data_IF_817859045526
#
_entry.id   IF_817859045526
#
_cell.length_a   1.000
_cell.length_b   1.000
_cell.length_c   1.000
_cell.angle_alpha   90.00
_cell.angle_beta   90.00
_cell.angle_gamma   90.00
#
_symmetry.space_group_name_H-M   'P 1'
#
loop_
_entity.id
_entity.type
_entity.pdbx_description
1 polymer ?
#
# COMPACT_ATOMS: atom_id res chain seq x y z
N UNK A 1 75.20 16.16 -6.66
CA UNK A 1 74.22 16.32 -7.23
C UNK A 1 73.07 15.34 -6.69
N UNK A 2 71.95 15.97 -6.09
CA UNK A 2 70.80 15.36 -5.68
C UNK A 2 69.80 15.73 -5.92
N UNK A 3 68.97 14.83 -6.95
CA UNK A 3 67.20 15.42 -6.89
C UNK A 3 66.61 14.51 -6.29
N UNK A 4 65.40 15.38 -5.80
CA UNK A 4 64.24 15.21 -5.05
C UNK A 4 63.53 15.03 -6.23
N UNK A 5 62.35 13.74 -5.88
CA UNK A 5 61.52 13.23 -6.77
C UNK A 5 60.28 13.29 -5.17
N UNK A 6 59.39 14.24 -6.29
CA UNK A 6 58.05 14.65 -5.29
C UNK A 6 57.52 13.68 -5.68
N UNK A 7 56.62 13.39 -4.81
CA UNK A 7 55.33 12.11 -5.19
C UNK A 7 54.17 13.12 -4.79
N UNK A 8 53.36 13.17 -5.96
CA UNK A 8 52.26 13.64 -6.11
C UNK A 8 50.85 12.63 -5.95
N UNK A 9 50.59 13.05 -4.85
CA UNK A 9 49.19 12.57 -4.46
C UNK A 9 48.30 13.01 -5.36
N UNK A 10 47.80 11.97 -6.12
CA UNK A 10 46.67 12.29 -6.75
C UNK A 10 45.43 12.45 -6.29
N UNK A 11 44.76 14.02 -5.98
CA UNK A 11 43.61 14.49 -5.51
C UNK A 11 42.44 13.37 -6.51
N UNK A 12 42.35 12.46 -6.37
CA UNK A 12 40.97 11.74 -6.74
C UNK A 12 39.66 13.02 -6.80
N UNK A 13 39.18 13.13 -8.22
CA UNK A 13 37.97 13.70 -8.42
C UNK A 13 37.14 13.27 -7.49
N UNK A 14 36.13 14.67 -7.31
CA UNK A 14 35.32 14.89 -6.48
C UNK A 14 33.61 14.63 -7.28
N UNK A 15 34.05 14.23 -8.57
CA UNK A 15 32.72 14.23 -9.57
C UNK A 15 31.95 13.02 -9.57
N UNK A 16 32.58 11.70 -9.00
CA UNK A 16 32.24 10.07 -9.15
C UNK A 16 31.53 10.14 -8.03
N UNK A 17 31.34 11.05 -6.89
CA UNK A 17 30.93 10.54 -5.28
C UNK A 17 29.45 10.38 -5.31
N UNK A 18 28.81 9.25 -5.03
CA UNK A 18 27.30 9.16 -4.81
C UNK A 18 26.72 9.68 -3.40
N UNK A 19 27.92 9.62 -2.59
CA UNK A 19 27.48 9.59 -1.33
C UNK A 19 28.14 10.88 -0.43
N UNK A 20 27.98 11.29 0.47
CA UNK A 20 28.87 12.19 1.19
C UNK A 20 29.24 11.05 2.48
N UNK A 21 30.54 10.73 2.36
CA UNK A 21 30.80 9.80 3.05
C UNK A 21 30.85 9.93 4.84
N UNK A 22 30.00 9.14 5.73
CA UNK A 22 29.43 9.46 6.67
C UNK A 22 28.97 7.88 7.67
N UNK A 23 28.45 8.57 8.54
CA UNK A 23 27.09 7.60 9.61
C UNK A 23 26.19 8.26 9.43
N UNK A 24 25.26 8.42 9.25
CA UNK A 24 23.90 8.95 8.95
C UNK A 24 22.69 8.18 10.03
N UNK A 25 21.73 8.45 10.75
CA UNK A 25 21.09 7.94 11.83
C UNK A 25 19.29 8.75 11.70
N UNK A 26 18.34 7.62 11.48
CA UNK A 26 16.91 7.88 11.24
C UNK A 26 16.37 6.98 11.84
N UNK A 27 15.17 7.20 12.33
CA UNK A 27 14.08 6.36 13.14
C UNK A 27 12.90 7.05 12.59
N UNK A 28 12.30 5.55 12.75
CA UNK A 28 10.60 5.37 11.77
C UNK A 28 9.93 4.62 12.66
N UNK A 29 8.24 4.91 12.87
CA UNK A 29 7.92 4.11 13.07
C UNK A 29 7.55 2.89 13.01
N UNK A 30 7.49 1.69 14.27
CA UNK A 30 7.43 -0.08 13.37
C UNK A 30 6.13 -0.47 14.26
N UNK A 31 6.09 -1.76 14.32
CA UNK A 31 4.90 -2.49 14.70
C UNK A 31 4.31 -2.00 16.55
N UNK A 32 5.36 -2.16 17.40
CA UNK A 32 5.03 -2.02 18.35
C UNK A 32 6.21 -0.72 19.23
N UNK A 33 6.70 0.21 18.44
CA UNK A 33 7.89 1.05 18.81
C UNK A 33 8.27 1.71 17.63
N UNK A 34 9.28 2.88 18.16
CA UNK A 34 10.03 3.22 17.45
C UNK A 34 11.28 2.08 16.69
N UNK A 35 11.84 2.37 15.24
CA UNK A 35 13.05 1.45 14.86
C UNK A 35 13.74 2.59 14.46
N UNK A 36 15.18 2.55 15.19
CA UNK A 36 15.87 3.30 14.67
C UNK A 36 16.97 2.63 13.58
N UNK A 37 17.69 3.36 12.76
CA UNK A 37 18.24 2.78 11.70
C UNK A 37 19.62 3.47 11.58
N UNK A 38 21.25 3.34 11.89
CA UNK A 38 22.50 3.43 11.43
C UNK A 38 22.81 3.00 10.11
N UNK A 39 23.07 4.07 9.72
CA UNK A 39 23.82 3.68 7.86
C UNK A 39 24.68 3.98 7.59
N UNK A 40 26.01 3.19 7.79
CA UNK A 40 27.30 3.96 6.98
C UNK A 40 27.48 3.86 5.62
N UNK A 41 27.92 4.97 5.10
CA UNK A 41 28.01 4.80 3.32
C UNK A 41 29.64 5.60 3.22
N UNK A 42 30.47 4.90 2.46
CA UNK A 42 31.78 5.47 1.60
C UNK A 42 31.41 6.81 0.58
N UNK A 43 32.00 7.56 -0.35
CA UNK A 43 31.94 7.92 -1.25
C UNK A 43 30.82 7.59 -2.51
N UNK A 44 30.84 6.13 -2.96
CA UNK A 44 30.40 5.32 -3.70
C UNK A 44 29.35 4.12 -2.92
N UNK A 45 29.37 3.64 -1.77
CA UNK A 45 28.80 2.90 -1.68
C UNK A 45 28.62 2.74 0.11
N UNK A 46 27.22 1.83 0.12
CA UNK A 46 26.31 1.96 1.52
C UNK A 46 27.48 0.60 2.07
N UNK A 47 28.09 0.77 3.71
CA UNK A 47 29.04 0.04 4.01
C UNK A 47 28.64 -0.60 5.02
N UNK A 48 27.53 -0.43 6.23
CA UNK A 48 27.25 -0.76 7.08
C UNK A 48 26.27 0.28 7.35
N UNK A 49 25.00 -1.18 7.88
CA UNK A 49 23.55 -1.01 8.27
C UNK A 49 22.96 -1.31 9.53
N UNK A 50 22.49 -1.04 10.54
CA UNK A 50 22.77 -1.37 12.23
C UNK A 50 21.48 -0.53 12.01
N UNK A 51 20.48 -1.96 12.85
CA UNK A 51 19.11 -1.39 13.37
C UNK A 51 19.02 -1.87 14.66
N UNK A 52 18.51 -0.88 15.62
CA UNK A 52 17.79 -0.74 16.90
C UNK A 52 16.36 -0.50 16.72
N UNK A 53 15.61 -2.07 16.77
CA UNK A 53 14.52 -2.29 17.21
C UNK A 53 13.89 -3.33 18.43
N UNK A 54 14.88 -3.15 19.11
CA UNK A 54 14.79 -3.48 20.56
C UNK A 54 13.06 -3.64 21.11
N UNK A 55 12.42 -2.96 20.75
CA UNK A 55 10.88 -2.56 21.42
C UNK A 55 10.14 -3.39 20.67
N UNK A 56 10.52 -4.03 19.35
CA UNK A 56 9.60 -4.62 18.53
C UNK A 56 9.58 -6.09 19.00
N UNK A 57 8.73 -7.03 18.48
CA UNK A 57 8.32 -8.93 18.86
C UNK A 57 10.02 -9.17 18.51
N UNK A 58 10.28 -9.78 19.45
CA UNK A 58 11.65 -10.70 19.08
C UNK A 58 11.36 -11.87 17.72
N UNK A 59 10.39 -12.21 18.12
CA UNK A 59 10.19 -13.58 16.55
C UNK A 59 10.18 -13.02 15.61
N UNK A 60 9.45 -11.79 15.07
CA UNK A 60 9.09 -10.69 14.16
C UNK A 60 10.36 -9.97 13.64
N UNK A 61 9.88 -8.96 14.29
CA UNK A 61 10.70 -7.57 14.48
C UNK A 61 11.80 -7.43 14.46
N UNK A 62 12.38 -8.42 15.73
CA UNK A 62 14.01 -8.81 15.68
C UNK A 62 14.74 -9.72 14.41
N UNK A 63 13.79 -10.36 13.93
CA UNK A 63 14.48 -11.37 13.10
C UNK A 63 14.56 -10.46 11.56
N UNK A 64 13.56 -9.55 11.30
CA UNK A 64 13.84 -8.41 10.12
C UNK A 64 15.05 -7.32 10.91
N UNK A 65 15.23 -7.08 11.89
CA UNK A 65 16.48 -6.15 12.05
C UNK A 65 17.61 -6.61 11.71
N UNK A 66 17.47 -8.16 11.75
CA UNK A 66 18.82 -9.12 11.49
C UNK A 66 19.14 -9.68 10.27
N UNK A 67 18.11 -9.70 9.40
CA UNK A 67 18.50 -10.13 8.02
C UNK A 67 18.40 -8.85 6.98
N UNK A 68 17.30 -7.87 6.89
CA UNK A 68 17.25 -6.58 6.41
C UNK A 68 18.42 -6.03 6.01
N UNK A 69 19.29 -5.42 7.42
CA UNK A 69 20.70 -5.01 7.02
C UNK A 69 21.37 -5.30 5.92
N UNK A 70 21.96 -6.73 5.71
CA UNK A 70 22.78 -7.58 4.74
C UNK A 70 22.15 -7.42 4.22
N UNK A 71 20.77 -7.50 3.03
CA UNK A 71 19.97 -7.62 2.11
C UNK A 71 20.44 -6.13 1.68
N UNK A 72 19.98 -4.56 2.39
CA UNK A 72 20.61 -3.39 1.64
C UNK A 72 21.88 -3.13 1.37
N UNK A 73 23.05 -3.77 2.41
CA UNK A 73 24.29 -3.40 1.93
C UNK A 73 24.36 -4.33 0.71
N UNK A 74 23.97 -5.90 0.28
CA UNK A 74 24.56 -6.65 -0.52
C UNK A 74 23.52 -5.85 -2.00
N UNK A 75 22.27 -5.37 -1.81
CA UNK A 75 21.64 -4.46 -2.93
C UNK A 75 22.41 -3.08 -3.11
N UNK A 76 22.99 -2.45 -2.48
CA UNK A 76 23.12 -1.07 -2.48
C UNK A 76 22.21 -0.44 -2.46
N UNK A 77 20.40 -0.85 -1.91
CA UNK A 77 19.54 -0.27 -2.01
C UNK A 77 18.49 -0.34 -0.98
N UNK A 78 17.24 0.31 -0.45
CA UNK A 78 16.42 -0.05 0.71
C UNK A 78 15.24 -0.80 -0.06
N UNK A 79 14.88 -0.45 -1.19
CA UNK A 79 14.08 -1.29 -2.01
C UNK A 79 14.47 -2.51 -2.21
N UNK A 80 14.16 -3.13 -1.48
CA UNK A 80 14.45 -4.97 -0.53
C UNK A 80 13.49 -5.40 -0.03
N UNK A 81 13.23 -7.04 -0.02
CA UNK A 81 11.71 -7.81 0.07
C UNK A 81 11.66 -7.55 1.87
N UNK A 82 10.57 -7.38 2.34
CA UNK A 82 10.62 -7.21 3.98
C UNK A 82 10.67 -8.78 4.91
N UNK A 83 10.68 -8.82 5.53
CA UNK A 83 10.85 -9.81 6.66
C UNK A 83 9.32 -10.14 6.39
N UNK A 84 8.96 -12.00 6.33
CA UNK A 84 7.44 -12.31 6.68
C UNK A 84 7.08 -11.98 7.75
N UNK A 85 5.83 -12.03 7.39
CA UNK A 85 5.33 -11.60 9.03
C UNK A 85 5.67 -10.58 9.67
N UNK A 86 6.40 -9.78 9.30
CA UNK A 86 7.30 -8.51 9.83
C UNK A 86 7.09 -7.44 9.10
N UNK A 87 6.25 -7.18 8.41
CA UNK A 87 5.77 -6.14 7.55
C UNK A 87 6.06 -4.63 7.62
N UNK A 88 5.14 -3.89 8.95
CA UNK A 88 5.18 -2.62 9.70
C UNK A 88 7.17 -2.81 10.34
N UNK A 89 7.49 -3.70 10.62
CA UNK A 89 8.60 -3.09 11.57
C UNK A 89 10.00 -3.36 10.22
N UNK A 90 9.80 -3.84 9.16
CA UNK A 90 10.29 -4.23 7.92
C UNK A 90 10.31 -2.73 7.17
N UNK A 91 9.34 -2.16 6.91
CA UNK A 91 9.13 -0.85 6.15
C UNK A 91 9.41 0.17 7.05
N UNK A 92 9.47 0.52 8.23
CA UNK A 92 10.19 1.13 9.47
C UNK A 92 11.36 0.97 9.15
N UNK A 93 12.21 0.17 9.50
CA UNK A 93 13.62 -0.55 8.46
C UNK A 93 14.08 0.39 7.76
N UNK A 94 13.29 -0.23 6.26
CA UNK A 94 13.49 0.14 5.08
C UNK A 94 13.38 1.70 4.90
N UNK A 95 12.68 2.50 5.66
CA UNK A 95 12.05 3.80 5.38
C UNK A 95 13.13 4.98 6.16
N UNK A 96 13.27 4.21 7.53
CA UNK A 96 14.60 4.73 7.96
C UNK A 96 16.01 4.99 7.10
N UNK A 97 16.07 3.42 6.99
CA UNK A 97 17.65 3.13 6.05
C UNK A 97 17.29 4.36 4.65
N UNK A 98 16.28 4.51 4.14
CA UNK A 98 16.62 6.13 2.90
C UNK A 98 16.57 7.26 3.31
N UNK A 99 15.95 7.58 4.90
CA UNK A 99 16.15 8.97 5.18
C UNK A 99 17.63 8.85 5.43
N UNK A 100 18.25 7.82 6.07
CA UNK A 100 19.89 8.04 5.82
C UNK A 100 20.60 8.37 4.90
N UNK A 101 19.91 7.52 3.69
CA UNK A 101 20.39 7.44 2.50
C UNK A 101 20.24 9.39 1.97
N UNK A 102 19.19 9.20 2.11
CA UNK A 102 18.81 10.66 1.32
C UNK A 102 19.70 11.87 2.15
N UNK A 103 20.03 12.10 3.53
CA UNK A 103 20.92 13.05 3.84
C UNK A 103 22.46 12.65 3.75
N UNK A 104 22.84 11.25 3.43
CA UNK A 104 23.94 11.23 2.94
C UNK A 104 24.17 11.83 1.52
N UNK A 105 22.92 11.76 0.51
CA UNK A 105 23.12 12.31 -0.86
C UNK A 105 22.88 13.58 -0.77
N UNK A 106 22.67 14.39 0.34
CA UNK A 106 22.15 15.87 0.75
C UNK A 106 21.02 16.17 -0.34
N UNK A 107 20.03 15.35 -0.36
CA UNK A 107 18.82 15.35 -0.42
C UNK A 107 17.85 15.77 1.45
N UNK A 108 17.17 16.59 1.46
CA UNK A 108 16.99 16.81 2.78
C UNK A 108 15.79 15.66 2.60
N UNK A 109 16.17 14.65 3.97
CA UNK A 109 14.41 13.89 4.15
C UNK A 109 13.64 14.59 4.95
N UNK A 110 12.33 14.90 4.87
CA UNK A 110 10.88 15.17 5.24
C UNK A 110 10.58 14.40 6.48
N UNK A 111 11.19 15.43 7.52
CA UNK A 111 10.86 14.31 9.11
C UNK A 111 10.15 15.53 9.96
N UNK A 112 8.51 14.69 9.49
CA UNK A 112 7.39 15.45 10.72
C UNK A 112 7.90 15.74 11.62
N UNK A 113 8.11 16.97 12.28
CA UNK A 113 7.61 17.52 13.28
C UNK A 113 7.72 19.11 12.94
N UNK A 114 6.27 19.60 13.89
CA UNK A 114 5.45 20.95 13.59
C UNK A 114 6.79 21.95 14.47
N UNK A 115 6.91 22.78 13.94
CA UNK A 115 6.50 24.43 14.61
C UNK A 115 7.05 25.58 13.85
N UNK A 116 6.31 26.50 12.94
CA UNK A 116 6.30 27.53 13.09
C UNK A 116 7.18 28.46 12.10
N UNK A 117 6.96 29.58 11.36
CA UNK A 117 7.10 30.36 10.88
C UNK A 117 8.56 30.86 9.54
N UNK A 118 7.33 30.89 8.65
CA UNK A 118 7.81 32.36 7.66
C UNK A 118 9.42 32.16 7.32
N UNK A 119 9.56 32.09 6.02
CA UNK A 119 10.35 32.95 5.20
C UNK A 119 10.49 32.65 4.14
N UNK A 120 10.15 33.29 3.05
CA UNK A 120 10.10 33.84 1.70
C UNK A 120 12.06 33.68 1.33
N UNK A 121 12.08 32.67 0.30
CA UNK A 121 13.14 33.23 -1.10
C UNK A 121 13.29 31.96 -1.97
N UNK A 122 13.19 32.40 -3.42
CA UNK A 122 13.13 31.74 -4.96
C UNK A 122 14.89 31.12 -4.78
N UNK A 123 14.90 30.03 -5.22
CA UNK A 123 16.24 30.00 -5.51
C UNK A 123 15.56 28.77 -7.02
N UNK A 124 15.99 29.04 -8.09
CA UNK A 124 15.95 28.05 -9.48
C UNK A 124 16.76 26.83 -9.35
N UNK A 125 15.87 25.91 -9.93
CA UNK A 125 16.31 24.29 -10.07
C UNK A 125 17.41 24.63 -11.56
N UNK A 126 18.29 23.73 -10.84
CA UNK A 126 19.26 23.24 -12.19
C UNK A 126 18.96 21.77 -12.25
N UNK A 127 18.32 21.16 -12.62
CA UNK A 127 18.41 19.54 -12.98
C UNK A 127 19.19 19.79 -13.82
N UNK A 128 20.52 18.68 -13.93
CA UNK A 128 21.43 18.71 -14.99
C UNK A 128 20.70 17.60 -15.86
N UNK A 129 21.30 17.80 -16.93
CA UNK A 129 20.89 17.86 -18.39
C UNK A 129 20.56 16.39 -18.86
N UNK A 130 21.45 15.71 -17.97
CA UNK A 130 22.11 13.89 -18.33
C UNK A 130 20.81 13.00 -17.64
N UNK A 131 20.00 13.24 -16.45
CA UNK A 131 19.56 12.53 -16.00
C UNK A 131 17.94 12.94 -16.75
N UNK A 132 17.57 14.11 -16.95
CA UNK A 132 16.66 14.13 -17.78
C UNK A 132 16.21 13.47 -19.74
N UNK A 133 18.17 13.47 -19.94
CA UNK A 133 17.93 12.77 -21.34
C UNK A 133 17.88 11.11 -21.27
N UNK A 134 18.16 10.25 -19.97
CA UNK A 134 18.27 8.88 -19.83
C UNK A 134 16.43 8.72 -19.49
N UNK A 135 15.82 9.49 -18.52
CA UNK A 135 14.51 9.42 -18.22
C UNK A 135 13.54 9.56 -19.64
N UNK A 136 13.76 10.30 -20.46
CA UNK A 136 13.08 10.43 -21.51
C UNK A 136 13.33 9.63 -22.69
N UNK A 137 14.59 8.68 -22.70
CA UNK A 137 14.95 7.48 -23.34
C UNK A 137 14.42 6.23 -22.99
N UNK A 138 13.85 6.07 -21.68
CA UNK A 138 12.91 5.04 -21.07
C UNK A 138 11.04 5.43 -21.15
N UNK A 139 11.07 6.41 -21.40
CA UNK A 139 9.31 6.93 -21.68
C UNK A 139 8.57 5.78 -22.76
N UNK A 140 7.76 5.01 -22.58
CA UNK A 140 6.95 4.32 -23.69
C UNK A 140 5.92 4.95 -24.33
N UNK A 141 5.28 5.18 -23.29
CA UNK A 141 3.84 6.18 -23.51
C UNK A 141 3.46 7.40 -22.70
N UNK A 142 2.92 8.61 -22.89
CA UNK A 142 2.01 9.51 -21.99
C UNK A 142 0.94 9.91 -22.55
N UNK A 143 0.39 10.65 -21.56
CA UNK A 143 -0.78 11.45 -21.97
C UNK A 143 -1.69 12.16 -20.61
N UNK A 144 -2.85 12.50 -20.86
CA UNK A 144 -3.74 12.87 -19.72
C UNK A 144 -4.62 11.79 -19.26
N UNK A 145 -5.02 11.79 -17.91
CA UNK A 145 -5.86 10.93 -17.25
C UNK A 145 -6.50 11.64 -16.09
N UNK A 146 -6.71 12.99 -16.31
CA UNK A 146 -7.53 14.06 -15.49
C UNK A 146 -7.71 15.51 -16.13
N UNK A 147 -7.75 16.44 -15.96
CA UNK A 147 -8.21 17.92 -15.85
C UNK A 147 -6.59 18.47 -15.79
N UNK A 148 -6.05 17.96 -14.43
CA UNK A 148 -4.61 18.23 -14.33
C UNK A 148 -4.05 17.26 -14.25
N UNK A 149 -4.36 15.63 -14.25
CA UNK A 149 -3.59 14.65 -13.99
C UNK A 149 -3.17 14.21 -14.97
N UNK A 150 -2.24 13.61 -15.63
CA UNK A 150 -0.85 13.12 -16.35
C UNK A 150 -0.64 11.89 -16.07
N UNK A 151 -0.38 10.89 -16.88
CA UNK A 151 0.31 9.77 -16.47
C UNK A 151 1.44 9.52 -17.94
N UNK A 152 2.60 8.75 -17.06
CA UNK A 152 4.12 8.01 -18.33
C UNK A 152 4.14 6.93 -17.84
N UNK A 153 4.09 6.32 -19.00
CA UNK A 153 4.78 4.67 -18.28
C UNK A 153 5.76 4.28 -18.96
N UNK A 154 6.52 3.88 -18.16
CA UNK A 154 8.00 3.19 -18.83
C UNK A 154 8.42 2.07 -18.94
N UNK A 155 9.66 1.80 -19.36
CA UNK A 155 9.95 0.31 -20.26
C UNK A 155 10.08 -0.68 -19.06
N UNK A 156 10.56 -0.21 -17.95
CA UNK A 156 10.73 -0.85 -16.44
C UNK A 156 9.13 -1.45 -15.86
N UNK A 157 7.79 -0.90 -16.44
CA UNK A 157 6.89 -1.61 -16.09
C UNK A 157 6.37 -0.23 -14.94
N UNK A 158 6.42 1.04 -14.95
CA UNK A 158 5.98 1.55 -14.09
C UNK A 158 5.26 2.95 -15.15
N UNK A 159 4.27 3.00 -14.26
CA UNK A 159 2.92 3.85 -14.59
C UNK A 159 3.23 5.14 -13.50
N UNK A 160 3.15 6.11 -13.86
CA UNK A 160 3.36 7.59 -13.23
C UNK A 160 2.28 7.84 -13.11
N UNK A 161 1.81 8.50 -12.53
CA UNK A 161 0.24 9.82 -12.04
C UNK A 161 0.90 10.66 -11.60
N UNK A 162 0.64 11.87 -12.22
CA UNK A 162 1.39 13.19 -11.54
C UNK A 162 0.38 14.18 -12.14
N UNK A 163 0.70 15.20 -11.59
CA UNK A 163 0.16 16.69 -11.38
C UNK A 163 -1.20 16.58 -10.39
N UNK A 164 -2.49 16.87 -10.27
CA UNK A 164 -2.94 17.18 -9.43
C UNK A 164 -4.49 17.40 -9.53
N UNK A 165 -5.57 17.35 -8.21
CA UNK A 165 -6.79 16.78 -8.87
C UNK A 165 -7.28 15.36 -8.86
N UNK A 166 -8.54 15.52 -9.85
CA UNK A 166 -8.97 14.23 -9.66
C UNK A 166 -9.14 13.43 -11.01
N UNK A 167 -7.98 12.25 -10.65
CA UNK A 167 -8.26 11.34 -11.82
C UNK A 167 -9.98 10.91 -12.64
N UNK A 168 -9.85 11.03 -14.03
CA UNK A 168 -11.23 10.76 -14.80
C UNK A 168 -11.59 9.42 -14.16
N UNK A 169 -12.74 9.81 -14.69
CA UNK A 169 -13.58 8.50 -14.10
C UNK A 169 -13.70 7.30 -15.84
N UNK A 170 -13.40 6.35 -15.77
CA UNK A 170 -14.01 5.29 -17.33
C UNK A 170 -14.68 4.86 -16.77
N UNK A 171 -14.68 3.80 -18.56
CA UNK A 171 -15.64 3.20 -18.79
C UNK A 171 -16.16 1.75 -18.70
N UNK A 172 -16.52 0.34 -18.99
CA UNK A 172 -15.93 -0.90 -19.54
C UNK A 172 -16.87 -1.07 -20.49
N UNK A 173 -17.06 -1.55 -21.78
CA UNK A 173 -17.74 -1.73 -22.91
C UNK A 173 -17.61 -3.49 -23.21
N UNK A 174 -17.87 -3.75 -23.45
CA UNK A 174 -17.72 -5.24 -23.75
C UNK A 174 -17.54 -5.53 -25.69
N UNK A 175 -16.67 -6.51 -26.21
CA UNK A 175 -16.53 -6.70 -27.67
C UNK A 175 -17.57 -7.74 -27.81
N UNK A 176 -17.56 -7.86 -29.24
CA UNK A 176 -18.55 -9.14 -29.74
C UNK A 176 -18.16 -10.61 -29.14
N UNK A 177 -17.25 -10.73 -28.22
CA UNK A 177 -17.28 -11.87 -27.36
C UNK A 177 -17.11 -12.00 -26.36
N UNK A 178 -18.04 -10.86 -26.01
CA UNK A 178 -18.37 -10.62 -24.54
C UNK A 178 -16.90 -10.60 -23.52
N UNK A 179 -16.20 -9.73 -24.46
CA UNK A 179 -14.70 -9.17 -23.29
C UNK A 179 -14.87 -7.95 -22.84
N UNK A 180 -14.69 -7.38 -21.59
CA UNK A 180 -14.55 -6.24 -21.27
C UNK A 180 -13.16 -5.21 -21.64
N UNK A 181 -13.93 -3.93 -22.27
CA UNK A 181 -12.63 -3.17 -22.78
C UNK A 181 -12.46 -1.91 -21.82
N UNK A 182 -12.03 -1.69 -21.23
CA UNK A 182 -11.61 0.00 -20.37
C UNK A 182 -11.46 0.55 -20.83
N UNK A 183 -12.01 2.44 -21.17
CA UNK A 183 -11.67 3.36 -22.10
C UNK A 183 -9.93 4.24 -20.99
N UNK A 184 -9.49 3.71 -20.57
CA UNK A 184 -8.53 3.62 -19.73
C UNK A 184 -7.19 4.19 -20.68
N UNK A 185 -6.64 5.14 -20.88
CA UNK A 185 -5.66 5.54 -21.84
C UNK A 185 -4.48 4.43 -22.15
N UNK A 186 -4.30 3.95 -20.65
CA UNK A 186 -3.40 2.83 -21.08
C UNK A 186 -3.73 0.89 -21.44
N UNK A 187 -5.53 1.06 -21.34
CA UNK A 187 -5.41 -0.64 -21.35
C UNK A 187 -5.30 -1.04 -22.50
N UNK A 188 -5.85 -0.67 -23.58
CA UNK A 188 -5.32 -1.47 -24.66
C UNK A 188 -4.50 -1.52 -25.62
N UNK A 189 -3.26 -0.81 -25.35
CA UNK A 189 -1.65 -0.85 -25.42
C UNK A 189 -0.90 -1.57 -24.26
N UNK A 190 -0.90 -1.05 -22.97
CA UNK A 190 0.02 -1.36 -22.24
C UNK A 190 -0.32 -1.72 -20.82
N UNK A 191 -1.57 -2.72 -20.89
CA UNK A 191 -2.71 -3.33 -19.87
C UNK A 191 -1.58 -4.04 -19.09
N UNK A 192 -1.23 -4.84 -19.48
CA UNK A 192 -0.53 -6.02 -19.98
C UNK A 192 1.49 -5.68 -18.89
N UNK A 193 1.56 -4.57 -19.45
CA UNK A 193 2.82 -4.04 -19.39
C UNK A 193 3.36 -3.02 -17.76
N UNK A 194 2.09 -3.14 -17.51
CA UNK A 194 1.69 -2.13 -15.72
C UNK A 194 2.53 -2.76 -14.51
N UNK A 195 3.67 -2.87 -14.49
CA UNK A 195 3.71 -4.09 -13.13
C UNK A 195 3.85 -3.19 -11.64
N UNK A 196 3.77 -2.15 -12.13
CA UNK A 196 3.99 -0.42 -11.00
C UNK A 196 3.49 0.53 -10.96
N UNK A 197 2.51 1.14 -9.92
CA UNK A 197 1.85 2.64 -10.51
C UNK A 197 2.00 3.09 -9.26
N UNK A 198 2.92 4.48 -9.78
CA UNK A 198 3.23 5.41 -8.87
C UNK A 198 2.16 6.70 -8.77
N UNK A 199 0.97 6.93 -7.64
CA UNK A 199 0.67 8.28 -7.79
C UNK A 199 1.32 9.07 -7.26
N UNK A 200 1.37 10.10 -7.67
CA UNK A 200 2.24 11.27 -7.01
C UNK A 200 1.45 11.84 -6.21
N UNK A 201 2.20 13.15 -4.84
CA UNK A 201 1.23 14.00 -4.25
C UNK A 201 0.51 14.83 -5.05
N UNK A 202 -0.54 15.48 -4.73
CA UNK A 202 -1.59 16.34 -5.21
C UNK A 202 -2.88 15.92 -5.92
N UNK A 203 -2.81 14.56 -6.60
CA UNK A 203 -3.89 13.79 -7.04
C UNK A 203 -4.59 13.14 -5.49
N UNK A 204 -5.96 13.19 -5.80
CA UNK A 204 -7.10 13.76 -4.82
C UNK A 204 -8.09 12.11 -4.52
N UNK A 205 -8.26 11.59 -5.79
CA UNK A 205 -9.02 10.71 -6.40
C UNK A 205 -8.40 9.86 -7.30
N UNK A 206 -8.64 8.75 -7.35
CA UNK A 206 -8.11 7.32 -7.90
C UNK A 206 -9.54 7.34 -9.07
N UNK A 207 -9.56 7.27 -10.16
CA UNK A 207 -10.69 7.63 -10.75
C UNK A 207 -11.39 6.03 -10.87
N UNK A 208 -12.59 5.99 -11.24
CA UNK A 208 -13.31 4.44 -11.06
C UNK A 208 -12.83 3.71 -12.66
N UNK A 209 -12.78 2.54 -12.32
CA UNK A 209 -11.81 1.47 -13.23
C UNK A 209 -10.33 2.33 -13.84
N UNK A 210 -10.03 3.13 -13.10
CA UNK A 210 -8.40 3.48 -12.86
C UNK A 210 -7.47 2.07 -13.87
N UNK A 211 -7.21 1.54 -12.70
CA UNK A 211 -6.50 -0.12 -13.08
C UNK A 211 -7.67 -1.46 -12.82
N UNK A 212 -8.19 -1.41 -13.35
CA UNK A 212 -8.91 -2.76 -13.57
C UNK A 212 -8.52 -3.49 -14.64
N UNK A 213 -8.28 -4.62 -14.28
CA UNK A 213 -7.69 -6.04 -15.25
C UNK A 213 -6.25 -5.74 -15.43
N UNK A 214 -5.59 -4.75 -14.57
CA UNK A 214 -4.01 -4.44 -14.61
C UNK A 214 -3.72 -5.80 -13.83
N UNK A 215 -3.36 -7.26 -14.42
CA UNK A 215 -3.71 -8.20 -13.54
C UNK A 215 -2.07 -8.44 -14.10
N UNK A 216 -0.94 -8.13 -14.23
CA UNK A 216 0.49 -7.92 -13.98
C UNK A 216 0.89 -6.91 -12.73
N UNK A 217 0.00 -6.04 -12.25
CA UNK A 217 0.26 -4.67 -11.06
C UNK A 217 0.14 -5.64 -10.12
N UNK A 218 1.77 -5.75 -9.50
CA UNK A 218 1.70 -6.22 -8.38
C UNK A 218 2.13 -5.36 -7.11
N UNK A 219 2.06 -3.94 -7.47
CA UNK A 219 2.53 -2.71 -6.56
C UNK A 219 1.92 -1.65 -6.86
N UNK A 220 1.35 -0.33 -5.97
CA UNK A 220 0.83 0.44 -6.14
C UNK A 220 1.14 1.75 -5.20
N UNK A 221 1.70 2.91 -4.95
CA UNK A 221 2.00 3.79 -4.01
C UNK A 221 0.70 4.97 -4.14
N UNK A 222 0.17 5.00 -2.94
CA UNK A 222 -0.79 5.93 -3.26
C UNK A 222 -0.70 6.96 -1.74
N UNK A 223 -0.74 8.10 -2.01
CA UNK A 223 -0.20 9.03 -1.67
C UNK A 223 -1.21 9.50 -0.63
N UNK A 224 -0.85 10.48 0.61
CA UNK A 224 -1.74 10.72 1.41
C UNK A 224 -2.61 12.14 1.06
N UNK A 225 -2.72 12.68 -0.02
CA UNK A 225 -3.38 13.52 -0.75
C UNK A 225 -4.82 12.81 -0.83
N UNK A 226 -4.86 11.77 -1.63
CA UNK A 226 -5.66 10.91 -1.88
C UNK A 226 -6.85 10.60 -1.09
N UNK A 227 -8.30 10.97 -1.27
CA UNK A 227 -9.40 10.97 -0.31
C UNK A 227 -10.12 9.87 -0.59
N UNK A 228 -10.37 9.64 -2.07
CA UNK A 228 -11.12 8.68 -2.32
C UNK A 228 -10.71 7.82 -3.64
N UNK A 229 -11.19 6.07 -3.39
CA UNK A 229 -10.86 5.11 -4.43
C UNK A 229 -12.37 5.13 -4.96
N UNK A 230 -12.01 5.06 -6.29
CA UNK A 230 -13.07 5.29 -7.11
C UNK A 230 -13.10 3.14 -7.02
N UNK A 231 -15.10 3.13 -7.81
CA UNK A 231 -14.94 2.02 -8.08
C UNK A 231 -14.32 1.09 -9.02
N UNK A 232 -14.20 0.02 -8.85
CA UNK A 232 -13.20 -1.19 -9.07
C UNK A 232 -11.88 -0.82 -9.75
N UNK A 233 -11.47 0.41 -8.92
CA UNK A 233 -10.13 1.18 -9.40
C UNK A 233 -9.08 -0.02 -9.37
N UNK A 234 -8.77 -0.96 -8.61
CA UNK A 234 -7.97 -1.78 -8.69
C UNK A 234 -8.38 -3.71 -8.72
N UNK A 235 -9.41 -3.47 -9.36
CA UNK A 235 -10.45 -4.95 -9.70
C UNK A 235 -9.59 -5.67 -10.35
N UNK A 236 -9.49 -6.98 -9.94
CA UNK A 236 -8.39 -7.91 -10.77
C UNK A 236 -7.15 -7.45 -11.27
N UNK A 237 -6.49 -7.05 -10.22
CA UNK A 237 -5.37 -6.85 -10.47
C UNK A 237 -4.46 -7.72 -9.42
N UNK A 238 -2.70 -7.66 -9.74
CA UNK A 238 -2.18 -8.95 -8.94
C UNK A 238 -1.36 -8.05 -7.71
N UNK A 239 -2.31 -7.56 -7.46
CA UNK A 239 -1.58 -6.42 -5.82
C UNK A 239 -1.60 -7.66 -5.03
N UNK A 240 -0.66 -7.98 -3.89
CA UNK A 240 -0.52 -8.59 -2.58
C UNK A 240 -0.69 -8.06 -1.97
N UNK A 241 -0.15 -6.66 -1.78
CA UNK A 241 -0.70 -5.54 -0.90
C UNK A 241 -0.58 -4.06 -0.98
N UNK A 242 -1.29 -3.41 -0.14
CA UNK A 242 -1.72 -2.59 -0.22
C UNK A 242 -2.07 -1.62 0.95
N UNK A 243 -1.33 -0.46 0.80
CA UNK A 243 -1.39 1.17 2.07
C UNK A 243 -2.04 1.81 1.40
N UNK A 244 -3.44 1.65 2.12
CA UNK A 244 -4.04 2.90 2.00
C UNK A 244 -3.90 3.81 2.79
N UNK A 245 -3.57 5.54 2.44
CA UNK A 245 -3.54 6.46 3.23
C UNK A 245 -4.68 6.98 3.95
N UNK A 246 -4.26 7.54 5.20
CA UNK A 246 -4.80 7.65 6.38
C UNK A 246 -6.43 8.58 5.41
N UNK A 247 -5.68 9.35 4.75
CA UNK A 247 -6.66 10.71 3.76
C UNK A 247 -7.93 10.25 3.48
N UNK A 248 -7.99 8.84 3.22
CA UNK A 248 -8.74 8.01 2.51
C UNK A 248 -10.03 7.74 2.88
N UNK A 249 -11.32 8.68 2.99
CA UNK A 249 -12.54 8.37 3.35
C UNK A 249 -13.76 7.16 2.65
N UNK A 250 -13.05 7.09 1.18
CA UNK A 250 -14.37 6.30 0.36
C UNK A 250 -13.62 5.56 -0.17
N UNK A 251 -13.93 4.06 0.14
CA UNK A 251 -13.30 2.43 -0.82
C UNK A 251 -14.73 2.45 -1.62
N UNK A 252 -14.95 2.58 -3.35
CA UNK A 252 -15.86 2.54 -4.24
C UNK A 252 -16.44 0.95 -3.51
N UNK A 253 -17.57 1.15 -4.85
CA UNK A 253 -17.63 -0.79 -5.01
C UNK A 253 -16.95 -1.19 -5.71
N UNK A 254 -16.26 -2.96 -5.35
CA UNK A 254 -15.43 -3.72 -6.00
C UNK A 254 -13.96 -2.73 -6.27
N UNK A 255 -13.64 -1.93 -5.43
CA UNK A 255 -12.65 -1.13 -5.39
C UNK A 255 -11.53 -2.24 -5.67
N UNK A 256 -11.12 -3.23 -4.89
CA UNK A 256 -10.23 -4.34 -4.98
C UNK A 256 -11.07 -6.06 -5.34
N UNK A 257 -11.68 -5.77 -5.93
CA UNK A 257 -12.38 -7.04 -6.03
C UNK A 257 -11.42 -7.87 -6.81
N UNK A 258 -11.18 -9.41 -6.42
CA UNK A 258 -10.54 -10.41 -7.71
C UNK A 258 -9.07 -10.04 -7.28
N UNK A 259 -8.32 -9.40 -6.57
CA UNK A 259 -6.95 -8.62 -6.04
C UNK A 259 -6.25 -10.12 -5.57
N UNK A 260 -5.05 -10.07 -5.76
CA UNK A 260 -4.03 -11.02 -4.41
C UNK A 260 -3.87 -10.53 -3.28
N UNK A 261 -4.46 -9.56 -2.67
CA UNK A 261 -4.04 -9.30 -1.24
C UNK A 261 -4.16 -10.12 -0.20
N UNK A 262 -3.18 -9.99 0.47
CA UNK A 262 -2.70 -11.06 1.21
C UNK A 262 -3.52 -10.46 2.79
N UNK A 263 -2.94 -9.12 2.65
CA UNK A 263 -3.82 -8.37 4.12
C UNK A 263 -4.24 -7.16 3.36
N UNK A 264 -5.02 -6.63 4.39
CA UNK A 264 -5.97 -4.90 4.41
C UNK A 264 -5.55 -4.21 5.67
N UNK A 265 -5.38 -2.97 5.83
CA UNK A 265 -6.20 -1.89 6.58
C UNK A 265 -6.47 -1.14 5.96
N UNK A 266 -7.96 -1.20 6.78
CA UNK A 266 -8.62 0.25 6.48
C UNK A 266 -8.28 1.16 7.34
N UNK A 267 -8.64 2.65 6.73
CA UNK A 267 -7.71 3.96 7.04
C UNK A 267 -8.71 3.95 8.51
N UNK A 268 -8.53 5.09 9.14
CA UNK A 268 -9.74 5.46 10.17
C UNK A 268 -10.83 6.77 9.42
N UNK A 269 -10.56 6.93 8.46
CA UNK A 269 -10.94 7.67 7.68
C UNK A 269 -12.35 7.59 7.34
N UNK A 270 -12.38 5.76 6.93
CA UNK A 270 -13.77 5.68 6.46
C UNK A 270 -14.70 4.85 7.15
N UNK A 271 -16.03 5.06 6.87
CA UNK A 271 -17.55 5.61 7.45
C UNK A 271 -17.97 3.91 7.13
N UNK A 272 -17.62 3.56 5.71
CA UNK A 272 -18.29 2.56 4.92
C UNK A 272 -17.62 1.39 4.18
N UNK A 273 -17.95 0.24 4.68
CA UNK A 273 -17.02 -0.76 3.46
C UNK A 273 -18.07 -0.86 2.34
N UNK A 274 -17.50 -0.62 0.92
CA UNK A 274 -18.05 -0.71 -0.08
C UNK A 274 -18.82 -1.83 -0.64
N UNK A 275 -20.04 -2.23 -1.63
CA UNK A 275 -20.49 -3.22 -2.10
C UNK A 275 -19.49 -4.04 -2.63
N UNK A 276 -19.24 -5.35 -2.21
CA UNK A 276 -17.86 -5.98 -3.20
C UNK A 276 -16.74 -5.45 -3.34
N UNK A 277 -16.11 -5.05 -2.18
CA UNK A 277 -14.78 -4.02 -1.86
C UNK A 277 -13.67 -4.75 -2.10
N UNK A 278 -14.00 -6.06 -1.51
CA UNK A 278 -12.56 -6.80 -1.23
C UNK A 278 -13.75 -8.15 -1.98
N UNK A 279 -14.59 -8.53 -2.74
CA UNK A 279 -15.16 -9.47 -3.92
C UNK A 279 -14.00 -10.33 -4.24
N UNK A 280 -14.08 -11.90 -4.11
CA UNK A 280 -12.82 -12.61 -4.56
C UNK A 280 -11.31 -12.45 -4.57
N UNK A 281 -11.01 -12.02 -3.24
CA UNK A 281 -9.81 -11.76 -2.76
C UNK A 281 -9.55 -13.09 -1.98
N UNK A 282 -9.44 -14.21 -2.88
CA UNK A 282 -9.50 -15.55 -1.87
C UNK A 282 -7.97 -15.85 -1.34
N UNK A 283 -7.07 -14.87 -1.27
CA UNK A 283 -6.07 -15.06 -0.61
C UNK A 283 -5.70 -13.96 0.49
N UNK A 284 -6.65 -13.32 1.14
CA UNK A 284 -6.85 -12.63 2.08
C UNK A 284 -6.80 -13.23 3.42
N UNK A 285 -6.10 -13.31 3.77
CA UNK A 285 -5.75 -13.82 5.21
C UNK A 285 -6.14 -12.96 6.61
N UNK A 286 -6.31 -11.70 6.49
CA UNK A 286 -6.69 -10.55 7.43
C UNK A 286 -6.83 -9.43 7.02
N UNK A 287 -7.99 -8.55 7.91
CA UNK A 287 -8.63 -7.37 7.44
C UNK A 287 -8.64 -6.70 9.02
N UNK A 288 -8.05 -5.54 8.67
CA UNK A 288 -7.92 -4.69 9.77
C UNK A 288 -9.34 -3.62 9.52
N UNK A 289 -10.03 -3.60 10.19
CA UNK A 289 -11.32 -2.71 9.82
C UNK A 289 -11.57 -1.86 11.61
N UNK A 290 -11.32 -0.61 11.44
CA UNK A 290 -11.51 0.31 12.06
C UNK A 290 -12.31 0.69 12.65
N UNK A 291 -12.73 1.52 13.62
CA UNK A 291 -13.79 2.24 14.59
C UNK A 291 -14.98 2.77 13.56
N UNK A 292 -13.89 3.86 13.05
CA UNK A 292 -15.05 4.79 12.26
C UNK A 292 -16.26 3.89 11.42
N UNK A 293 -15.76 2.67 11.06
CA UNK A 293 -16.70 2.04 10.19
C UNK A 293 -17.80 1.92 10.95
N UNK A 294 -19.11 2.01 10.11
CA UNK A 294 -20.55 2.25 10.82
C UNK A 294 -21.03 0.70 9.90
N UNK A 295 -21.10 0.79 8.96
CA UNK A 295 -21.65 -0.01 7.92
C UNK A 295 -21.02 -1.18 7.09
N UNK A 296 -20.73 -2.58 7.00
CA UNK A 296 -19.97 -3.32 5.66
C UNK A 296 -21.55 -3.51 5.12
N UNK A 297 -20.40 -3.28 3.74
CA UNK A 297 -21.45 -3.54 2.88
C UNK A 297 -21.71 -5.01 1.67
N UNK A 298 -23.02 -4.89 1.33
CA UNK A 298 -23.09 -6.69 0.86
C UNK A 298 -21.88 -6.80 -0.23
N UNK A 299 -21.79 -8.33 -0.46
CA UNK A 299 -20.97 -8.66 -0.95
C UNK A 299 -19.56 -8.81 -0.62
N UNK A 300 -18.78 -7.73 0.24
CA UNK A 300 -17.96 -6.81 0.62
C UNK A 300 -16.39 -7.95 1.10
N UNK A 301 -16.64 -8.98 1.34
CA UNK A 301 -15.67 -10.07 1.49
C UNK A 301 -15.80 -11.17 0.79
N UNK A 302 -17.06 -11.35 0.12
CA UNK A 302 -17.58 -12.61 -0.62
C UNK A 302 -16.46 -13.71 -1.09
N UNK A 303 -16.01 -14.44 -1.11
CA UNK A 303 -15.15 -15.37 -1.02
C UNK A 303 -13.61 -15.08 -0.80
N UNK A 304 -13.64 -14.40 0.17
CA UNK A 304 -12.34 -14.44 0.96
C UNK A 304 -11.80 -15.79 1.57
N UNK A 305 -11.43 -16.82 0.94
CA UNK A 305 -11.48 -17.85 1.47
C UNK A 305 -10.81 -18.10 2.27
N UNK A 306 -9.50 -17.59 2.28
CA UNK A 306 -8.78 -17.60 3.33
C UNK A 306 -8.22 -17.02 4.71
N UNK A 307 -9.51 -15.89 4.85
CA UNK A 307 -9.65 -14.88 5.76
C UNK A 307 -10.45 -16.05 7.23
N UNK A 308 -9.19 -16.12 8.30
CA UNK A 308 -9.27 -16.84 9.55
C UNK A 308 -10.93 -16.46 10.40
N UNK A 309 -10.43 -14.98 10.61
CA UNK A 309 -10.63 -13.93 11.85
C UNK A 309 -11.20 -12.63 10.91
N UNK A 310 -12.28 -12.30 11.46
CA UNK A 310 -12.36 -11.20 11.87
C UNK A 310 -12.93 -10.48 13.15
N UNK A 311 -12.90 -9.52 13.39
CA UNK A 311 -12.80 -8.26 14.40
C UNK A 311 -13.85 -7.37 13.99
N UNK A 312 -15.60 -7.43 13.99
CA UNK A 312 -16.42 -6.21 13.73
C UNK A 312 -16.13 -5.15 14.90
N UNK A 313 -15.58 -3.89 14.40
CA UNK A 313 -15.44 -3.00 15.86
C UNK A 313 -17.10 -2.49 16.16
N UNK A 314 -17.02 -1.80 17.24
CA UNK A 314 -17.68 -1.08 17.98
C UNK A 314 -18.91 -0.58 17.35
N UNK A 315 -18.25 0.23 16.67
CA UNK A 315 -18.88 1.29 15.47
C UNK A 315 -20.19 0.82 13.91
N UNK A 316 -19.95 -0.62 14.03
CA UNK A 316 -20.32 -1.17 12.92
C UNK A 316 -22.07 -1.88 13.92
N UNK A 317 -23.27 -0.95 12.84
CA UNK A 317 -24.59 -1.64 12.84
C UNK A 317 -25.49 -2.29 11.81
N UNK A 318 -24.42 -2.46 10.81
CA UNK A 318 -25.18 -3.03 9.44
C UNK A 318 -24.26 -4.04 8.81
N UNK A 319 -24.62 -5.31 9.10
CA UNK A 319 -23.38 -6.03 8.08
C UNK A 319 -24.34 -6.50 6.90
N UNK A 320 -24.04 -6.36 5.45
CA UNK A 320 -24.94 -6.43 4.42
C UNK A 320 -25.19 -7.84 3.93
N UNK A 321 -25.91 -7.94 2.78
CA UNK A 321 -26.22 -9.13 2.29
C UNK A 321 -25.08 -9.82 1.50
N UNK A 322 -24.62 -11.27 1.77
CA UNK A 322 -23.70 -11.81 1.55
C UNK A 322 -22.34 -11.57 1.77
N UNK A 323 -22.15 -10.59 2.98
CA UNK A 323 -20.40 -10.00 3.08
C UNK A 323 -19.54 -10.34 3.29
N UNK A 324 -19.88 -11.81 3.83
CA UNK A 324 -18.69 -12.86 4.25
C UNK A 324 -19.01 -14.74 3.84
N UNK A 325 -20.18 -14.62 2.55
CA UNK A 325 -20.55 -15.74 1.94
C UNK A 325 -19.11 -16.21 1.60
N UNK A 326 -19.27 -17.86 1.55
CA UNK A 326 -17.80 -18.58 1.53
C UNK A 326 -16.59 -18.22 1.83
N UNK A 327 -16.50 -17.65 2.74
CA UNK A 327 -15.43 -17.06 3.99
C UNK A 327 -14.73 -18.71 4.40
N UNK A 328 -14.40 -19.49 3.63
CA UNK A 328 -14.87 -21.08 4.01
C UNK A 328 -13.54 -21.65 5.37
N UNK A 329 -12.59 -20.37 5.43
CA UNK A 329 -11.39 -21.08 6.84
C UNK A 329 -12.03 -19.86 7.50
N UNK A 330 -12.74 -19.10 7.78
CA UNK A 330 -13.14 -18.11 9.19
C UNK A 330 -13.87 -19.24 10.24
N UNK A 331 -12.51 -19.05 10.94
CA UNK A 331 -12.70 -19.71 12.49
C UNK A 331 -13.76 -19.43 14.00
N UNK A 332 -13.00 -17.63 13.40
CA UNK A 332 -14.24 -16.84 14.29
C UNK A 332 -14.09 -15.60 13.85
N UNK A 333 -15.48 -14.96 14.00
CA UNK A 333 -16.00 -13.76 13.75
C UNK A 333 -16.21 -13.35 15.36
N UNK A 334 -15.79 -11.97 15.89
CA UNK A 334 -16.47 -10.96 16.87
C UNK A 334 -17.47 -9.81 16.16
N UNK A 335 -18.50 -10.27 16.56
CA UNK A 335 -19.77 -9.58 16.55
C UNK A 335 -20.06 -8.53 17.64
N UNK A 336 -19.92 -7.18 17.54
CA UNK A 336 -20.49 -6.46 19.02
C UNK A 336 -21.90 -6.29 18.63
N UNK A 337 -22.28 -5.81 20.02
CA UNK A 337 -23.64 -5.70 20.65
C UNK A 337 -23.99 -4.33 19.77
N UNK A 338 -23.50 -3.61 19.09
CA UNK A 338 -24.06 -2.75 18.46
C UNK A 338 -24.52 -3.10 17.07
N UNK A 339 -24.07 -3.88 16.57
CA UNK A 339 -24.94 -4.69 15.18
C UNK A 339 -26.54 -5.02 15.60
N UNK A 340 -27.44 -4.50 14.39
CA UNK A 340 -28.67 -4.58 15.02
C UNK A 340 -28.80 -5.00 13.31
N UNK A 341 -28.10 -4.79 12.70
CA UNK A 341 -28.39 -5.96 11.03
C UNK A 341 -27.67 -6.95 10.98
N UNK A 342 -27.93 -7.95 10.17
CA UNK A 342 -27.19 -9.35 10.02
C UNK A 342 -28.11 -9.62 8.11
N UNK A 343 -26.77 -9.51 6.98
CA UNK A 343 -28.13 -9.64 5.82
C UNK A 343 -28.14 -11.17 5.53
N UNK A 344 -29.18 -11.37 4.59
CA UNK A 344 -29.83 -12.41 3.76
C UNK A 344 -27.65 -12.95 3.67
N UNK A 345 -27.53 -14.72 3.74
CA UNK A 345 -26.44 -15.46 3.92
C UNK A 345 -25.25 -14.59 4.16
N UNK A 346 -24.86 -13.66 5.08
CA UNK A 346 -23.88 -12.16 5.02
C UNK A 346 -22.93 -13.20 5.62
N UNK A 347 -23.09 -15.13 6.66
CA UNK A 347 -21.82 -15.84 6.96
C UNK A 347 -22.41 -17.32 6.37
N UNK A 348 -22.81 -17.48 5.32
CA UNK A 348 -23.36 -18.60 4.26
C UNK A 348 -22.62 -19.24 4.03
N UNK A 349 -21.95 -20.47 3.97
CA UNK A 349 -20.85 -21.59 3.42
C UNK A 349 -19.19 -20.99 4.34
N UNK A 350 -19.33 -20.32 5.79
CA UNK A 350 -18.30 -20.28 6.20
C UNK A 350 -18.04 -21.65 7.34
N UNK A 351 -17.65 -22.37 6.58
CA UNK A 351 -17.52 -23.92 7.06
C UNK A 351 -16.86 -24.42 8.22
N UNK A 352 -16.05 -23.32 8.34
CA UNK A 352 -15.09 -23.61 9.50
C UNK A 352 -15.78 -22.90 11.01
N UNK A 353 -16.02 -22.04 11.11
CA UNK A 353 -16.75 -21.19 11.88
C UNK A 353 -17.82 -22.26 12.20
N UNK A 354 -18.00 -22.58 13.89
CA UNK A 354 -18.57 -22.81 14.67
C UNK A 354 -19.83 -22.56 15.86
N UNK A 355 -19.34 -21.01 16.13
CA UNK A 355 -20.16 -20.19 16.78
C UNK A 355 -20.08 -18.76 16.60
N UNK A 356 -21.02 -17.85 17.06
CA UNK A 356 -21.12 -16.83 17.13
C UNK A 356 -21.60 -15.92 18.13
N UNK A 357 -21.59 -15.08 18.92
CA UNK A 357 -22.04 -14.77 19.60
C UNK A 357 -22.47 -13.01 19.18
N UNK A 358 -23.73 -12.46 19.15
CA UNK A 358 -24.42 -11.64 18.60
C UNK A 358 -25.77 -10.50 19.69
N UNK A 359 -26.12 -9.31 19.12
CA UNK A 359 -27.31 -8.67 20.17
C UNK A 359 -28.48 -9.90 19.59
N UNK A 360 -29.35 -9.54 21.05
CA UNK A 360 -30.65 -10.50 21.40
C UNK A 360 -31.80 -9.33 20.35
N UNK A 361 -31.17 -8.13 19.95
CA UNK A 361 -31.91 -7.12 19.42
C UNK A 361 -31.54 -6.96 17.71
N UNK A 362 -30.59 -8.32 17.33
CA UNK A 362 -29.99 -8.14 16.06
C UNK A 362 -31.06 -9.01 15.22
N UNK A 363 -31.53 -8.21 14.23
CA UNK A 363 -32.18 -8.61 12.89
C UNK A 363 -31.48 -9.31 12.20
N UNK A 364 -31.36 -10.62 11.97
CA UNK A 364 -30.83 -12.06 11.40
C UNK A 364 -31.29 -12.27 9.97
N UNK A 365 -31.11 -12.07 8.63
CA UNK A 365 -31.56 -12.30 7.63
C UNK A 365 -31.41 -13.22 6.96
N UNK A 366 -32.33 -14.19 6.75
CA UNK A 366 -32.13 -15.88 6.06
C UNK A 366 -30.82 -16.30 5.31
N UNK A 367 -30.87 -17.74 6.03
CA UNK A 367 -29.64 -18.69 6.19
C UNK A 367 -28.48 -17.58 6.29
N UNK A 368 -28.50 -16.73 6.84
CA UNK A 368 -27.00 -15.76 7.37
C UNK A 368 -26.29 -16.56 8.21
N UNK A 369 -26.06 -17.68 8.51
CA UNK A 369 -25.10 -18.25 8.94
C UNK A 369 -25.55 -19.98 8.76
N UNK A 370 -24.28 -20.42 8.07
CA UNK A 370 -24.32 -21.93 7.82
C UNK A 370 -25.42 -22.93 9.12
N UNK A 371 -26.26 -24.02 8.44
CA UNK A 371 -26.84 -24.84 9.36
C UNK A 371 -25.43 -25.57 10.43
N UNK A 372 -25.80 -25.25 12.05
CA UNK A 372 -24.64 -25.90 13.02
C UNK A 372 -24.31 -25.06 13.38
N UNK A 373 -24.37 -23.97 13.09
CA UNK A 373 -23.24 -22.59 13.74
C UNK A 373 -23.87 -22.20 14.71
N UNK A 374 -23.24 -22.06 16.04
CA UNK A 374 -24.12 -22.03 17.39
C UNK A 374 -24.34 -20.70 17.58
N UNK A 375 -25.57 -20.35 17.64
CA UNK A 375 -25.53 -18.65 17.71
C UNK A 375 -25.99 -18.53 19.52
N UNK A 376 -24.94 -17.78 20.28
CA UNK A 376 -25.10 -17.24 21.51
C UNK A 376 -25.49 -15.57 21.30
N UNK A 377 -25.99 -15.02 22.70
CA UNK A 377 -26.73 -14.01 22.40
C UNK A 377 -25.74 -13.36 23.80
N UNK A 378 -25.39 -11.78 23.77
CA UNK A 378 -24.92 -11.35 25.07
C UNK A 378 -26.09 -11.23 25.79
N UNK A 379 -25.41 -11.06 26.76
CA UNK A 379 -25.91 -11.19 28.64
C UNK A 379 -26.64 -9.46 28.73
#
# INVERSE_FOLDING_TARGET
AGRGGASGTEAASAADAIYTAGTYTATAEGCLSDVTVTVTVSDKAITDVRVDASGETAELGGKAAEELPSEIIRSQSTDVDGYTGATLTSDAIKKAAADCIAQASGKKAASSQAASAAASSTVASSTTASGLSQKAADLIDSGTCGEQATWELYQDGTLYIKGSGAMSDYSVSFDANDRPFYSTPWYASHGADIQRVVIEDGITRIGKYAFTDCSTMHSVSIPGSVTEIGEEAFSCSALESVTIPDGVTEIGEEAFSCSALKSVTIPDGVTEIGEGAFFWCFHLESVTIPDSVTKIGAEAFDSCGSLKSVTIPDGVTEIGDLAFVCCVSLESVTIPNSVTEIGERAFHYCSALKSVTISRNCTVGQDAFESGVQINYYN
#
